data_IF_379122473820
#
_entry.id   IF_379122473820
#
_cell.length_a   1.000
_cell.length_b   1.000
_cell.length_c   1.000
_cell.angle_alpha   90.00
_cell.angle_beta   90.00
_cell.angle_gamma   90.00
#
_symmetry.space_group_name_H-M   'P 1'
#
loop_
_entity.id
_entity.type
_entity.pdbx_description
1 polymer ?
#
# COMPACT_ATOMS: atom_id res chain seq x y z
N UNK A 1 -6.37 -22.96 1.32
CA UNK A 1 -5.49 -21.45 1.68
C UNK A 1 -5.36 -21.45 3.39
N UNK A 2 -4.10 -22.02 3.15
CA UNK A 2 -3.41 -21.75 4.73
C UNK A 2 -2.61 -20.34 4.85
N UNK A 3 -2.81 -19.56 5.40
CA UNK A 3 -2.55 -17.91 5.94
C UNK A 3 -1.21 -18.61 6.68
N UNK A 4 -0.03 -18.18 5.68
CA UNK A 4 1.49 -17.90 6.21
C UNK A 4 1.15 -17.37 7.21
N UNK A 5 1.93 -17.95 8.52
CA UNK A 5 1.67 -16.63 10.10
C UNK A 5 3.09 -15.39 9.74
N UNK A 6 3.84 -15.77 9.04
CA UNK A 6 5.07 -15.22 8.85
C UNK A 6 4.41 -13.87 7.82
N UNK A 7 3.15 -14.06 6.94
CA UNK A 7 2.42 -13.12 5.97
C UNK A 7 1.97 -11.90 7.25
N UNK A 8 1.23 -12.29 8.07
CA UNK A 8 0.06 -11.69 8.64
C UNK A 8 1.18 -10.67 9.96
N UNK A 9 2.68 -11.02 9.78
CA UNK A 9 3.56 -10.18 10.67
C UNK A 9 3.98 -9.28 9.89
N UNK A 10 3.93 -9.03 8.27
CA UNK A 10 3.96 -8.43 7.16
C UNK A 10 2.85 -7.40 7.42
N UNK A 11 2.16 -7.62 7.24
CA UNK A 11 0.43 -6.67 8.05
C UNK A 11 0.54 -5.30 8.51
N UNK A 12 0.94 -5.49 9.41
CA UNK A 12 1.50 -4.34 10.63
C UNK A 12 2.63 -2.93 10.18
N UNK A 13 3.20 -3.58 9.60
CA UNK A 13 4.42 -3.22 8.27
C UNK A 13 4.04 -2.27 7.00
N UNK A 14 3.03 -3.04 6.58
CA UNK A 14 2.42 -2.57 5.50
C UNK A 14 1.66 -1.21 5.90
N UNK A 15 0.46 -0.94 6.87
CA UNK A 15 0.02 -0.68 7.41
C UNK A 15 0.61 0.55 8.07
N UNK A 16 1.69 0.71 8.48
CA UNK A 16 1.94 1.99 9.44
C UNK A 16 3.52 2.07 7.88
N UNK A 17 3.32 1.96 6.88
CA UNK A 17 4.23 2.63 5.76
C UNK A 17 2.95 3.22 5.60
N UNK A 18 1.95 2.80 5.12
CA UNK A 18 0.65 3.60 4.16
C UNK A 18 0.32 4.98 5.29
N UNK A 19 0.57 4.46 6.61
CA UNK A 19 -0.36 5.17 7.71
C UNK A 19 0.78 6.88 7.18
N UNK A 20 1.93 6.16 7.20
CA UNK A 20 3.81 7.51 7.51
C UNK A 20 3.08 8.13 5.86
N UNK A 21 2.86 7.16 4.87
CA UNK A 21 2.87 8.16 3.28
C UNK A 21 1.91 9.26 3.17
N UNK A 22 0.50 8.86 3.94
CA UNK A 22 -0.64 9.28 4.03
C UNK A 22 -0.97 10.55 5.05
N UNK A 23 0.29 10.24 5.53
CA UNK A 23 0.28 12.10 6.85
C UNK A 23 -0.66 11.66 7.84
N UNK A 24 -0.94 10.35 7.89
CA UNK A 24 -1.76 10.61 8.71
C UNK A 24 -1.47 9.85 10.22
N UNK A 25 0.09 9.38 10.26
CA UNK A 25 0.61 9.14 11.48
C UNK A 25 2.18 10.01 11.67
N UNK A 26 2.75 10.77 12.32
CA UNK A 26 4.06 10.85 12.53
C UNK A 26 5.38 9.88 12.76
N UNK A 27 5.28 9.18 11.67
CA UNK A 27 6.68 8.62 11.53
C UNK A 27 7.96 8.85 11.70
N UNK A 28 8.29 9.83 13.00
CA UNK A 28 9.80 10.38 12.75
C UNK A 28 10.31 9.07 14.16
N UNK A 29 11.10 8.71 13.23
CA UNK A 29 12.38 7.52 13.72
C UNK A 29 13.60 8.48 14.59
N UNK A 30 13.43 10.24 14.72
CA UNK A 30 14.81 11.08 15.10
C UNK A 30 15.38 11.10 14.31
N UNK A 31 16.21 10.39 13.07
CA UNK A 31 16.98 10.36 12.02
C UNK A 31 16.20 10.36 10.86
N UNK A 32 15.17 9.47 10.83
CA UNK A 32 14.18 9.24 9.65
C UNK A 32 13.03 9.45 9.89
N UNK A 33 12.21 10.51 8.76
CA UNK A 33 11.17 10.38 8.92
C UNK A 33 10.42 9.49 7.69
N UNK A 34 9.74 8.99 7.91
CA UNK A 34 8.61 7.37 6.58
C UNK A 34 7.62 8.45 6.21
N UNK A 35 7.17 9.59 6.44
CA UNK A 35 5.98 10.68 5.76
C UNK A 35 6.83 11.20 5.04
N UNK A 36 7.90 11.85 5.07
CA UNK A 36 8.63 12.72 4.27
C UNK A 36 9.07 11.95 2.47
N UNK A 37 8.74 12.87 2.04
CA UNK A 37 8.80 12.44 0.87
C UNK A 37 10.43 12.84 -0.21
N UNK A 38 11.41 12.32 -0.38
CA UNK A 38 12.30 12.76 -1.12
C UNK A 38 12.41 12.45 -2.92
N UNK A 39 11.36 11.87 -3.38
CA UNK A 39 11.25 11.90 -4.78
C UNK A 39 9.66 12.69 -4.75
N UNK A 40 9.09 13.43 -5.59
CA UNK A 40 8.08 13.33 -6.21
C UNK A 40 8.07 13.43 -8.43
N UNK A 41 6.59 12.64 -8.29
CA UNK A 41 6.94 12.32 -9.98
C UNK A 41 5.38 13.08 -10.15
N UNK A 42 5.60 13.74 -11.29
CA UNK A 42 4.25 14.29 -11.87
C UNK A 42 3.70 13.79 -13.17
N UNK A 43 2.62 13.60 -13.38
CA UNK A 43 1.99 13.01 -14.96
C UNK A 43 0.80 12.87 -15.62
N UNK A 44 -0.01 13.76 -16.27
CA UNK A 44 -0.76 13.79 -16.31
C UNK A 44 -1.61 14.64 -15.45
N UNK A 45 -1.78 15.18 -14.97
CA UNK A 45 -2.45 16.22 -13.66
C UNK A 45 -2.48 15.75 -12.50
N UNK A 46 -1.45 14.43 -11.93
CA UNK A 46 -1.07 14.00 -10.46
C UNK A 46 0.16 14.00 -10.87
N UNK A 47 0.26 13.91 -9.33
CA UNK A 47 1.19 14.24 -8.36
C UNK A 47 1.32 12.74 -7.50
N UNK A 48 2.66 11.95 -7.38
CA UNK A 48 3.36 11.07 -7.07
C UNK A 48 4.16 11.21 -5.95
N UNK A 49 4.31 11.13 -5.01
CA UNK A 49 5.07 11.61 -3.58
C UNK A 49 5.66 10.33 -3.25
N UNK A 50 7.16 10.51 -3.29
CA UNK A 50 7.26 9.02 -2.81
C UNK A 50 8.22 9.33 -1.70
N UNK A 51 7.74 8.11 -0.40
CA UNK A 51 8.51 8.19 0.70
C UNK A 51 8.90 7.08 1.06
N UNK A 52 10.10 7.06 1.98
CA UNK A 52 10.46 6.00 2.35
C UNK A 52 9.22 4.66 3.23
N UNK A 53 7.50 5.51 3.73
CA UNK A 53 6.55 4.84 4.10
C UNK A 53 6.21 3.75 2.72
N UNK A 54 6.08 4.24 1.55
CA UNK A 54 6.02 4.04 0.40
C UNK A 54 6.25 3.22 -0.02
N UNK A 55 7.92 2.81 0.13
CA UNK A 55 8.69 1.94 -0.21
C UNK A 55 8.89 0.47 1.31
N UNK A 56 8.89 0.47 2.13
CA UNK A 56 8.31 0.16 3.18
C UNK A 56 7.07 -1.04 2.63
N UNK A 57 5.78 -0.30 2.69
CA UNK A 57 4.48 -0.71 2.56
C UNK A 57 4.59 -1.27 1.28
N UNK A 58 5.46 -1.27 -0.06
CA UNK A 58 5.91 -2.24 -1.23
C UNK A 58 6.59 -3.13 -0.93
N UNK A 59 7.52 -2.79 -0.06
CA UNK A 59 8.15 -3.74 0.56
C UNK A 59 7.75 -5.26 1.23
N UNK A 60 6.34 -4.51 1.97
CA UNK A 60 5.62 -5.96 2.41
C UNK A 60 4.68 -6.63 1.65
N UNK A 61 4.51 -5.75 0.76
CA UNK A 61 3.40 -6.30 -0.29
C UNK A 61 4.01 -7.30 -1.04
N UNK A 62 5.73 -6.52 -1.30
CA UNK A 62 6.54 -7.99 -2.02
C UNK A 62 6.75 -9.18 -1.36
N UNK A 63 7.25 -8.73 -0.04
CA UNK A 63 7.25 -10.09 1.22
C UNK A 63 6.12 -11.03 0.90
N UNK A 64 4.97 -10.79 0.95
CA UNK A 64 3.48 -11.82 0.45
C UNK A 64 3.40 -12.25 -0.44
N UNK A 65 3.93 -11.41 -1.08
CA UNK A 65 3.93 -12.24 -3.25
C UNK A 65 5.09 -12.62 -3.04
N UNK A 66 6.44 -12.98 -2.26
CA UNK A 66 7.60 -13.58 -2.27
C UNK A 66 6.74 -15.32 -1.52
N UNK A 67 6.52 -14.90 -0.12
CA UNK A 67 5.92 -16.06 0.66
C UNK A 67 4.73 -17.01 0.12
N UNK A 68 3.85 -16.39 -0.73
CA UNK A 68 3.06 -16.71 -0.92
C UNK A 68 3.07 -18.22 -2.63
N UNK A 69 4.40 -18.37 -2.44
CA UNK A 69 5.09 -19.13 -3.29
C UNK A 69 3.95 -18.99 -4.74
N UNK A 70 3.91 -17.87 -5.20
CA UNK A 70 2.58 -17.56 -6.15
C UNK A 70 3.36 -17.82 -7.83
N UNK A 71 3.37 -19.10 -7.60
CA UNK A 71 3.59 -19.72 -9.48
C UNK A 71 2.95 -18.26 -10.16
N UNK A 72 3.80 -17.39 -10.53
CA UNK A 72 3.29 -17.06 -11.31
C UNK A 72 2.75 -17.58 -13.27
N UNK A 73 3.31 -19.04 -13.20
CA UNK A 73 2.67 -19.27 -14.27
C UNK A 73 1.15 -19.98 -14.38
N UNK A 74 0.54 -20.36 -13.00
CA UNK A 74 -0.76 -20.62 -13.01
C UNK A 74 -1.85 -19.54 -12.73
N UNK A 75 -1.57 -18.67 -12.64
CA UNK A 75 -2.85 -17.19 -12.58
C UNK A 75 -3.40 -17.09 -13.39
N UNK A 76 -4.94 -17.16 -13.03
CA UNK A 76 -6.08 -16.21 -13.58
C UNK A 76 -5.76 -14.86 -13.54
N UNK A 77 -6.43 -14.53 -14.66
CA UNK A 77 -6.22 -13.09 -15.26
C UNK A 77 -7.09 -12.01 -13.94
N UNK A 78 -7.62 -12.55 -13.18
CA UNK A 78 -8.64 -11.91 -11.91
C UNK A 78 -7.19 -11.78 -10.66
N UNK A 79 -6.38 -12.85 -10.60
CA UNK A 79 -5.26 -12.91 -9.88
C UNK A 79 -4.30 -11.85 -9.75
N UNK A 80 -3.87 -12.00 -11.21
CA UNK A 80 -2.74 -10.75 -11.48
C UNK A 80 -3.05 -9.49 -11.74
N UNK A 81 -4.93 -9.38 -11.81
CA UNK A 81 -5.70 -8.24 -11.81
C UNK A 81 -5.51 -7.53 -10.40
N UNK A 82 -5.60 -8.04 -9.32
CA UNK A 82 -5.85 -7.50 -7.86
C UNK A 82 -4.28 -7.38 -7.24
N UNK A 83 -3.36 -7.94 -7.99
CA UNK A 83 -2.08 -7.66 -7.48
C UNK A 83 -1.95 -5.93 -8.30
N UNK A 84 -1.70 -5.86 -9.63
CA UNK A 84 -1.48 -4.90 -9.66
C UNK A 84 -3.00 -3.45 -9.53
N UNK A 85 -4.19 -3.76 -9.05
CA UNK A 85 -4.52 -3.22 -8.31
C UNK A 85 -4.41 -2.20 -7.02
N UNK A 86 -3.94 -3.15 -6.40
CA UNK A 86 -3.55 -3.38 -5.00
C UNK A 86 -1.73 -2.72 -4.99
N UNK A 87 -1.03 -2.37 -5.99
CA UNK A 87 0.17 -2.27 -5.92
C UNK A 87 -0.09 -1.12 -6.38
N UNK A 88 -1.04 -0.57 -7.27
CA UNK A 88 -1.22 0.66 -8.12
C UNK A 88 -2.01 1.49 -6.94
N UNK A 89 -3.08 0.87 -6.20
CA UNK A 89 -3.80 2.10 -4.67
C UNK A 89 -2.75 2.02 -3.73
N UNK A 90 -1.84 1.24 -3.62
CA UNK A 90 -0.41 2.01 -2.84
C UNK A 90 0.39 3.12 -3.38
N UNK A 91 0.66 3.28 -4.50
CA UNK A 91 1.55 3.88 -5.15
C UNK A 91 0.94 5.17 -4.98
N UNK A 92 -0.16 5.33 -5.82
CA UNK A 92 -0.89 6.07 -5.77
C UNK A 92 -2.69 6.00 -6.23
N UNK A 93 -2.93 6.20 -4.72
CA UNK A 93 -4.74 6.18 -3.84
C UNK A 93 -5.46 6.87 -4.67
N UNK A 94 -6.09 6.82 -6.24
CA UNK A 94 -6.67 7.92 -7.39
C UNK A 94 -8.29 8.60 -6.33
N UNK A 95 -8.41 8.24 -5.89
CA UNK A 95 -9.89 8.37 -5.20
C UNK A 95 -9.15 9.42 -3.64
N UNK A 96 -7.87 9.55 -3.26
CA UNK A 96 -7.78 10.48 -1.54
C UNK A 96 -7.88 11.94 -2.43
N UNK A 97 -7.44 12.33 -3.45
CA UNK A 97 -7.72 13.40 -3.92
C UNK A 97 -9.19 14.21 -4.27
N UNK A 98 -10.12 13.22 -4.51
CA UNK A 98 -11.79 13.18 -5.33
C UNK A 98 -11.81 13.24 -3.60
N UNK A 99 -12.05 12.35 -2.83
CA UNK A 99 -12.27 11.75 -1.47
C UNK A 99 -12.37 13.30 -0.45
N UNK A 100 -11.31 13.51 -0.81
CA UNK A 100 -10.57 14.64 -0.04
C UNK A 100 -10.83 16.48 -0.17
N UNK A 101 -11.48 16.28 -1.44
CA UNK A 101 -12.38 17.35 -1.80
C UNK A 101 -13.91 17.50 -1.33
N UNK A 102 -14.20 16.35 -0.97
CA UNK A 102 -15.81 16.42 -0.23
C UNK A 102 -16.16 16.24 0.80
N UNK A 103 -14.41 15.52 1.55
CA UNK A 103 -15.27 14.60 3.18
C UNK A 103 -13.75 15.23 3.62
N UNK A 104 -12.57 15.81 2.98
CA UNK A 104 -11.16 16.28 4.03
C UNK A 104 -10.10 15.13 3.83
N UNK A 105 -9.02 15.30 4.08
CA UNK A 105 -7.96 14.63 3.53
C UNK A 105 -7.88 13.89 4.34
N UNK A 106 -8.00 13.98 5.93
CA UNK A 106 -7.75 12.96 7.20
C UNK A 106 -8.76 11.39 6.60
N UNK A 107 -10.01 11.76 6.35
CA UNK A 107 -11.31 10.38 6.17
C UNK A 107 -10.65 10.23 4.63
N UNK A 108 -10.55 11.03 4.03
CA UNK A 108 -9.81 10.20 2.47
C UNK A 108 -8.71 9.84 2.60
N UNK A 109 -7.51 9.84 3.48
CA UNK A 109 -6.47 9.20 3.36
C UNK A 109 -7.01 7.84 4.70
N UNK A 110 -7.96 7.45 5.52
CA UNK A 110 -8.33 6.58 6.55
C UNK A 110 -8.76 5.53 5.39
N UNK A 111 -10.03 6.08 4.46
CA UNK A 111 -10.48 5.39 3.39
C UNK A 111 -9.41 4.53 2.67
N UNK A 112 -8.32 5.32 2.51
CA UNK A 112 -7.39 4.50 1.44
C UNK A 112 -6.61 3.26 1.99
N UNK A 113 -5.92 3.84 3.53
CA UNK A 113 -5.62 2.96 4.43
C UNK A 113 -6.36 0.87 4.37
N UNK A 114 -8.01 2.20 4.49
CA UNK A 114 -8.78 0.42 4.91
C UNK A 114 -8.84 -0.19 3.32
N UNK A 115 -9.00 0.58 2.04
CA UNK A 115 -9.09 -0.26 1.17
C UNK A 115 -7.77 -1.50 0.70
N UNK A 116 -6.24 -0.06 1.19
CA UNK A 116 -5.42 -1.06 0.43
C UNK A 116 -5.14 -2.08 1.53
N UNK A 117 -5.52 -2.13 2.88
CA UNK A 117 -5.59 -3.16 3.94
C UNK A 117 -6.67 -4.22 3.32
N UNK A 118 -7.50 -3.65 2.54
CA UNK A 118 -8.49 -5.01 2.73
C UNK A 118 -7.50 -5.85 0.84
N UNK A 119 -7.20 -5.13 0.56
CA UNK A 119 -6.44 -5.63 -0.81
C UNK A 119 -5.06 -6.99 -0.61
N UNK A 120 -4.43 -5.88 0.72
CA UNK A 120 -3.64 -6.92 1.13
C UNK A 120 -3.92 -8.13 1.49
N UNK A 121 -4.79 -8.29 2.54
CA UNK A 121 -5.29 -9.61 3.09
C UNK A 121 -6.02 -9.86 2.18
N UNK A 122 -6.51 -9.80 1.05
CA UNK A 122 -7.48 -10.96 -0.18
C UNK A 122 -5.81 -11.25 -0.97
N UNK A 123 -4.78 -10.22 -1.09
CA UNK A 123 -3.30 -11.42 -1.24
C UNK A 123 -3.40 -12.48 -0.68
N UNK A 124 -3.29 -12.33 0.99
CA UNK A 124 -2.92 -13.60 1.86
C UNK A 124 -3.42 -14.73 1.65
N UNK A 125 -4.74 -14.45 0.76
CA UNK A 125 -5.70 -15.99 0.77
C UNK A 125 -5.62 -16.36 -1.34
N UNK A 126 -4.29 -15.85 -1.39
CA UNK A 126 -4.33 -16.06 -3.07
C UNK A 126 -3.17 -17.26 -3.22
N UNK A 127 -2.16 -17.48 -2.14
CA UNK A 127 -1.68 -18.00 -2.24
C UNK A 127 -1.83 -19.70 -1.76
#
# INVERSE_FOLDING_TARGET
MTVDVEDLLALPVFIAGNLAQLDLYAADLGLIDLGAPFHTVSAGGYTTELSLGLVVALAALGWVLYTNDVGFSGWSAMQSWLIITVVWLTISPPFVPFMGALLGMEVAATAAIAVQSIGYIALLYIG
#
